data_IF_882351798666
#
_entry.id   IF_882351798666
#
_cell.length_a   1.000
_cell.length_b   1.000
_cell.length_c   1.000
_cell.angle_alpha   90.00
_cell.angle_beta   90.00
_cell.angle_gamma   90.00
#
_symmetry.space_group_name_H-M   'P 1'
#
loop_
_entity.id
_entity.type
_entity.pdbx_description
1 polymer ?
2 non-polymer ?
3 non-polymer ?
4 water ?
#
# COMPACT_ATOMS: atom_id res chain seq x y z
N UNK A 1 -13.05 7.31 18.73
CA UNK A 1 -12.93 7.50 17.26
C UNK A 1 -12.32 6.18 16.86
N UNK A 2 -12.90 5.40 15.91
CA UNK A 2 -12.14 4.22 15.43
C UNK A 2 -10.97 4.67 14.58
N UNK A 3 -9.75 4.37 15.03
CA UNK A 3 -8.50 4.68 14.34
C UNK A 3 -7.94 3.44 13.66
N UNK A 4 -7.41 3.51 12.46
CA UNK A 4 -6.89 2.33 11.79
C UNK A 4 -5.47 2.71 11.47
N UNK A 5 -4.51 1.85 11.81
CA UNK A 5 -3.11 2.14 11.53
C UNK A 5 -2.70 1.36 10.29
N UNK A 6 -2.42 2.11 9.24
CA UNK A 6 -2.13 1.54 7.93
C UNK A 6 -0.66 1.82 7.61
N UNK A 7 0.05 0.84 7.03
CA UNK A 7 1.44 1.03 6.69
C UNK A 7 1.55 0.74 5.21
N UNK A 8 2.28 1.60 4.51
CA UNK A 8 2.42 1.50 3.08
C UNK A 8 3.83 1.01 2.82
N UNK A 9 3.93 -0.10 2.07
CA UNK A 9 5.17 -0.87 1.81
C UNK A 9 5.36 -1.11 0.33
N UNK A 10 6.64 -1.21 -0.06
CA UNK A 10 6.96 -1.49 -1.44
C UNK A 10 8.35 -0.96 -1.69
N UNK A 11 8.93 -1.36 -2.82
CA UNK A 11 10.26 -0.91 -3.18
C UNK A 11 10.30 0.60 -3.44
N UNK A 12 11.52 1.14 -3.40
CA UNK A 12 11.83 2.54 -3.73
C UNK A 12 11.31 2.88 -5.14
N UNK A 13 10.56 3.99 -5.17
CA UNK A 13 10.19 4.57 -6.43
C UNK A 13 8.89 4.04 -7.02
N UNK A 14 8.14 3.23 -6.24
CA UNK A 14 6.89 2.67 -6.75
C UNK A 14 5.71 3.63 -6.59
N UNK A 15 5.86 4.59 -5.70
CA UNK A 15 4.79 5.58 -5.54
C UNK A 15 4.08 5.54 -4.21
N UNK A 16 4.73 5.02 -3.13
CA UNK A 16 4.11 4.96 -1.81
C UNK A 16 3.76 6.40 -1.34
N UNK A 17 4.73 7.29 -1.53
CA UNK A 17 4.62 8.66 -1.06
C UNK A 17 3.57 9.44 -1.90
N UNK A 18 3.65 9.24 -3.22
CA UNK A 18 2.72 9.87 -4.16
C UNK A 18 1.30 9.38 -3.91
N UNK A 19 1.05 8.09 -3.65
CA UNK A 19 -0.29 7.65 -3.32
C UNK A 19 -0.79 8.28 -2.03
N UNK A 20 0.06 8.27 -0.97
CA UNK A 20 -0.35 8.77 0.33
C UNK A 20 -0.72 10.29 0.28
N UNK A 21 0.16 11.06 -0.36
CA UNK A 21 0.02 12.53 -0.47
C UNK A 21 -1.18 12.79 -1.40
N UNK A 22 -1.44 12.00 -2.47
CA UNK A 22 -2.69 12.13 -3.21
C UNK A 22 -3.90 11.95 -2.30
N UNK A 23 -3.85 10.93 -1.43
CA UNK A 23 -4.94 10.69 -0.52
C UNK A 23 -5.14 11.88 0.41
N UNK A 24 -4.05 12.37 1.02
CA UNK A 24 -4.13 13.39 2.06
C UNK A 24 -4.50 14.77 1.49
N UNK A 25 -3.87 15.17 0.39
CA UNK A 25 -3.94 16.54 -0.12
C UNK A 25 -4.67 16.67 -1.43
N UNK A 26 -4.98 15.61 -2.17
CA UNK A 26 -5.59 15.71 -3.48
C UNK A 26 -4.62 16.24 -4.55
N UNK A 27 -3.31 16.22 -4.35
CA UNK A 27 -2.41 16.70 -5.39
C UNK A 27 -1.36 15.63 -5.67
N UNK A 28 -0.73 15.65 -6.85
CA UNK A 28 0.24 14.63 -7.21
C UNK A 28 1.61 15.24 -7.04
N UNK A 29 2.55 14.61 -6.36
CA UNK A 29 3.90 15.12 -6.22
C UNK A 29 4.84 14.55 -7.28
N UNK A 30 5.84 15.35 -7.66
CA UNK A 30 6.95 15.03 -8.56
C UNK A 30 8.21 14.32 -8.07
N UNK A 31 8.77 14.46 -6.84
CA UNK A 31 9.73 13.51 -6.24
C UNK A 31 9.90 13.80 -4.74
N UNK A 32 10.64 13.02 -3.89
CA UNK A 32 10.70 13.20 -2.44
C UNK A 32 11.67 12.17 -1.88
N UNK A 33 12.57 12.54 -0.99
CA UNK A 33 13.57 11.61 -0.50
C UNK A 33 13.07 10.27 0.08
N UNK A 34 13.57 9.19 -0.57
CA UNK A 34 13.29 7.81 -0.19
C UNK A 34 13.67 7.39 1.25
N UNK A 35 14.51 8.17 1.95
CA UNK A 35 14.97 7.92 3.31
C UNK A 35 14.06 8.56 4.41
N UNK A 36 12.86 9.08 4.05
CA UNK A 36 12.05 9.77 5.03
C UNK A 36 10.89 8.84 5.31
N UNK A 37 10.59 8.80 6.62
CA UNK A 37 9.37 8.29 7.20
C UNK A 37 8.35 9.37 7.67
N UNK A 38 7.07 9.27 7.29
CA UNK A 38 6.10 10.31 7.65
C UNK A 38 4.84 9.69 8.11
N UNK A 39 4.22 10.23 9.15
CA UNK A 39 2.93 9.76 9.63
C UNK A 39 1.91 10.82 9.21
N UNK A 40 0.71 10.41 8.81
CA UNK A 40 -0.36 11.30 8.45
C UNK A 40 -1.61 10.80 9.14
N UNK A 41 -2.47 11.69 9.67
CA UNK A 41 -3.77 11.31 10.19
C UNK A 41 -4.77 11.89 9.22
N UNK A 42 -5.86 11.26 8.87
CA UNK A 42 -6.79 11.77 7.86
C UNK A 42 -8.13 11.12 8.13
N UNK A 43 -9.22 11.90 8.25
CA UNK A 43 -10.57 11.31 8.33
C UNK A 43 -11.10 10.87 6.97
N UNK A 44 -11.92 9.85 6.85
CA UNK A 44 -12.40 9.33 5.57
C UNK A 44 -13.81 8.84 5.95
N UNK A 45 -14.87 8.87 5.13
CA UNK A 45 -16.07 8.10 5.41
C UNK A 45 -15.93 6.88 4.51
N UNK A 46 -16.18 5.70 5.04
CA UNK A 46 -16.27 4.50 4.20
C UNK A 46 -17.64 3.90 4.50
N UNK A 47 -18.37 3.67 3.40
CA UNK A 47 -19.75 3.21 3.48
C UNK A 47 -20.60 4.05 4.46
N UNK A 48 -20.41 5.37 4.28
CA UNK A 48 -21.09 6.39 5.07
C UNK A 48 -20.79 6.41 6.57
N UNK A 49 -19.73 5.74 7.05
CA UNK A 49 -19.34 5.76 8.45
C UNK A 49 -17.97 6.40 8.56
N UNK A 50 -17.84 7.47 9.35
CA UNK A 50 -16.54 8.19 9.52
C UNK A 50 -15.48 7.37 10.24
N UNK A 51 -14.27 7.36 9.73
CA UNK A 51 -13.15 6.59 10.24
C UNK A 51 -11.95 7.57 10.23
N UNK A 52 -10.96 7.30 11.09
CA UNK A 52 -9.72 8.06 11.11
C UNK A 52 -8.63 7.07 10.74
N UNK A 53 -7.80 7.37 9.77
CA UNK A 53 -6.67 6.55 9.37
C UNK A 53 -5.40 7.20 9.86
N UNK A 54 -4.47 6.49 10.45
CA UNK A 54 -3.13 6.98 10.64
C UNK A 54 -2.29 6.19 9.64
N UNK A 55 -1.69 6.87 8.69
CA UNK A 55 -0.95 6.25 7.62
C UNK A 55 0.54 6.48 7.86
N UNK A 56 1.31 5.39 7.81
CA UNK A 56 2.74 5.49 7.91
C UNK A 56 3.31 5.17 6.54
N UNK A 57 3.91 6.25 6.01
CA UNK A 57 4.63 6.23 4.76
C UNK A 57 6.11 5.91 5.06
N UNK A 58 6.60 4.79 4.51
CA UNK A 58 7.87 4.22 4.98
C UNK A 58 9.02 4.59 4.04
N UNK A 59 10.21 4.65 4.63
CA UNK A 59 11.42 4.74 3.84
C UNK A 59 11.61 3.30 3.39
N UNK A 60 11.31 2.87 2.16
CA UNK A 60 11.15 1.44 1.87
C UNK A 60 12.28 0.71 1.11
N UNK A 61 13.19 1.56 0.59
CA UNK A 61 14.29 1.18 -0.30
C UNK A 61 15.27 0.22 0.43
N UNK A 62 15.28 -1.13 0.18
CA UNK A 62 16.27 -2.07 0.75
C UNK A 62 16.46 -2.00 2.30
N UNK A 63 15.45 -1.43 3.02
CA UNK A 63 15.71 -1.21 4.44
C UNK A 63 15.86 -2.56 5.16
N UNK A 64 16.98 -2.70 5.93
CA UNK A 64 17.32 -3.73 6.92
C UNK A 64 16.16 -4.54 7.47
N UNK A 65 16.27 -5.90 7.47
CA UNK A 65 15.15 -6.76 7.82
C UNK A 65 14.47 -6.45 9.15
N UNK A 66 15.27 -6.04 10.17
CA UNK A 66 14.67 -5.79 11.47
C UNK A 66 13.86 -4.50 11.48
N UNK A 67 14.18 -3.60 10.55
CA UNK A 67 13.48 -2.33 10.50
C UNK A 67 12.14 -2.58 9.82
N UNK A 68 12.06 -3.43 8.78
CA UNK A 68 10.75 -3.81 8.22
C UNK A 68 9.94 -4.53 9.30
N UNK A 69 10.57 -5.38 10.15
CA UNK A 69 9.86 -6.03 11.24
C UNK A 69 9.17 -5.11 12.22
N UNK A 70 9.87 -4.04 12.60
CA UNK A 70 9.32 -3.04 13.51
C UNK A 70 8.06 -2.37 12.95
N UNK A 71 8.10 -2.04 11.65
CA UNK A 71 6.93 -1.43 10.99
C UNK A 71 5.76 -2.38 10.92
N UNK A 72 6.06 -3.63 10.54
CA UNK A 72 5.04 -4.67 10.53
C UNK A 72 4.39 -4.88 11.88
N UNK A 73 5.16 -4.96 12.98
CA UNK A 73 4.59 -5.28 14.28
C UNK A 73 3.57 -4.24 14.74
N UNK A 74 3.89 -2.98 14.41
CA UNK A 74 3.07 -1.87 14.88
C UNK A 74 1.99 -1.48 13.90
N UNK A 75 1.94 -1.95 12.64
CA UNK A 75 0.80 -1.70 11.76
C UNK A 75 -0.37 -2.69 11.93
N UNK A 76 -1.57 -2.24 11.60
CA UNK A 76 -2.73 -3.12 11.62
C UNK A 76 -3.12 -3.52 10.21
N UNK A 77 -2.96 -2.72 9.14
CA UNK A 77 -3.37 -3.15 7.81
C UNK A 77 -2.27 -2.68 6.89
N UNK A 78 -2.07 -3.37 5.78
CA UNK A 78 -0.92 -3.07 4.97
C UNK A 78 -1.35 -2.90 3.53
N UNK A 79 -0.80 -1.84 2.92
CA UNK A 79 -0.92 -1.63 1.48
C UNK A 79 0.41 -2.01 0.84
N UNK A 80 0.38 -3.05 0.00
CA UNK A 80 1.60 -3.50 -0.66
C UNK A 80 1.65 -2.98 -2.09
N UNK A 81 2.60 -2.13 -2.41
CA UNK A 81 2.58 -1.40 -3.68
C UNK A 81 3.74 -1.86 -4.56
N UNK A 82 3.46 -2.19 -5.81
CA UNK A 82 4.51 -2.33 -6.79
C UNK A 82 4.27 -1.34 -7.95
N UNK A 83 5.20 -1.15 -8.84
CA UNK A 83 4.99 -0.33 -10.02
C UNK A 83 4.81 -1.23 -11.22
N UNK A 84 3.71 -1.06 -11.97
CA UNK A 84 3.43 -1.95 -13.06
C UNK A 84 4.39 -1.74 -14.22
N UNK A 85 5.18 -0.67 -14.24
CA UNK A 85 6.17 -0.42 -15.28
C UNK A 85 7.57 -0.90 -14.87
N UNK A 86 7.65 -1.62 -13.74
CA UNK A 86 8.95 -2.03 -13.17
C UNK A 86 8.75 -3.47 -12.65
N UNK A 87 9.00 -4.49 -13.47
CA UNK A 87 8.77 -5.87 -12.98
C UNK A 87 9.65 -6.27 -11.82
N UNK A 88 10.86 -5.75 -11.66
CA UNK A 88 11.56 -6.03 -10.44
C UNK A 88 10.80 -5.59 -9.21
N UNK A 89 10.00 -4.50 -9.22
CA UNK A 89 9.28 -4.13 -8.01
C UNK A 89 8.17 -5.08 -7.64
N UNK A 90 7.66 -5.74 -8.70
CA UNK A 90 6.67 -6.80 -8.52
C UNK A 90 7.33 -8.01 -7.87
N UNK A 91 8.49 -8.48 -8.39
CA UNK A 91 9.25 -9.59 -7.75
C UNK A 91 9.57 -9.31 -6.28
N UNK A 92 9.95 -8.05 -6.01
CA UNK A 92 10.23 -7.61 -4.66
C UNK A 92 9.06 -7.57 -3.69
N UNK A 93 7.82 -7.48 -4.16
CA UNK A 93 6.74 -7.38 -3.19
C UNK A 93 6.40 -8.77 -2.59
N UNK A 94 6.72 -9.87 -3.29
CA UNK A 94 6.46 -11.22 -2.75
C UNK A 94 7.12 -11.51 -1.39
N UNK A 95 8.43 -11.30 -1.18
CA UNK A 95 9.08 -11.50 0.10
C UNK A 95 8.51 -10.63 1.22
N UNK A 96 8.06 -9.43 0.85
CA UNK A 96 7.49 -8.49 1.81
C UNK A 96 6.19 -9.00 2.40
N UNK A 97 5.33 -9.54 1.54
CA UNK A 97 4.09 -10.06 2.08
C UNK A 97 4.36 -11.25 3.03
N UNK A 98 5.25 -12.15 2.56
CA UNK A 98 5.49 -13.39 3.31
C UNK A 98 6.12 -13.07 4.65
N UNK A 99 6.93 -12.01 4.68
CA UNK A 99 7.52 -11.57 5.93
C UNK A 99 6.42 -11.07 6.86
N UNK A 100 5.46 -10.25 6.40
CA UNK A 100 4.32 -9.88 7.23
C UNK A 100 3.57 -11.06 7.90
N UNK A 101 3.19 -12.10 7.15
CA UNK A 101 2.46 -13.26 7.66
C UNK A 101 3.25 -14.00 8.77
N UNK A 102 4.56 -14.15 8.54
CA UNK A 102 5.46 -14.71 9.54
C UNK A 102 5.58 -13.87 10.77
N UNK A 103 5.90 -12.59 10.63
CA UNK A 103 6.03 -11.75 11.80
C UNK A 103 4.71 -11.72 12.56
N UNK A 104 3.54 -11.68 11.89
CA UNK A 104 2.29 -11.45 12.56
C UNK A 104 1.62 -12.79 12.74
N UNK A 105 2.38 -13.84 13.07
CA UNK A 105 1.91 -15.21 13.10
C UNK A 105 0.64 -15.50 13.87
N UNK A 106 0.34 -14.74 14.93
CA UNK A 106 -0.91 -14.96 15.68
C UNK A 106 -2.10 -14.17 15.13
N UNK A 107 -2.06 -13.54 13.94
CA UNK A 107 -3.15 -12.68 13.42
C UNK A 107 -3.51 -13.01 11.99
N UNK A 108 -4.75 -12.73 11.58
CA UNK A 108 -5.14 -12.67 10.17
C UNK A 108 -4.75 -11.28 9.72
N UNK A 109 -4.04 -11.15 8.62
CA UNK A 109 -3.45 -9.87 8.31
C UNK A 109 -4.20 -9.21 7.15
N UNK A 110 -4.89 -8.07 7.34
CA UNK A 110 -5.54 -7.35 6.25
C UNK A 110 -4.48 -6.76 5.32
N UNK A 111 -4.56 -7.09 4.04
CA UNK A 111 -3.59 -6.63 3.06
C UNK A 111 -4.31 -6.26 1.76
N UNK A 112 -3.78 -5.31 0.98
CA UNK A 112 -4.26 -5.10 -0.39
C UNK A 112 -3.03 -5.00 -1.27
N UNK A 113 -3.07 -5.54 -2.47
CA UNK A 113 -1.98 -5.49 -3.42
C UNK A 113 -2.37 -4.44 -4.46
N UNK A 114 -1.46 -3.50 -4.70
CA UNK A 114 -1.64 -2.40 -5.61
C UNK A 114 -0.58 -2.38 -6.69
N UNK A 115 -0.93 -2.42 -7.96
CA UNK A 115 0.00 -2.17 -9.05
C UNK A 115 -0.22 -0.73 -9.51
N UNK A 116 0.75 0.10 -9.21
CA UNK A 116 0.63 1.54 -9.37
C UNK A 116 1.26 1.98 -10.64
N UNK A 117 1.00 3.21 -11.08
CA UNK A 117 1.55 3.83 -12.28
C UNK A 117 0.79 3.37 -13.54
N UNK A 118 -0.52 3.09 -13.40
CA UNK A 118 -1.28 2.68 -14.58
C UNK A 118 -1.39 3.77 -15.67
N UNK A 119 -1.14 5.05 -15.33
CA UNK A 119 -1.17 6.09 -16.35
C UNK A 119 0.01 5.96 -17.32
N UNK A 120 1.04 5.20 -16.96
CA UNK A 120 2.18 4.95 -17.87
C UNK A 120 2.00 3.62 -18.60
N UNK A 121 0.80 3.31 -19.06
CA UNK A 121 0.47 1.94 -19.49
C UNK A 121 1.24 1.51 -20.77
N UNK A 122 1.78 2.44 -21.57
CA UNK A 122 2.61 2.08 -22.70
C UNK A 122 4.01 1.52 -22.30
N UNK A 123 4.44 1.69 -21.04
CA UNK A 123 5.68 1.14 -20.50
C UNK A 123 5.39 -0.06 -19.59
N UNK A 124 4.13 -0.58 -19.55
CA UNK A 124 3.74 -1.71 -18.70
C UNK A 124 4.66 -2.93 -18.90
N UNK A 125 5.15 -3.45 -17.77
CA UNK A 125 5.98 -4.66 -17.70
C UNK A 125 5.30 -5.76 -16.90
N UNK A 126 4.20 -5.54 -16.16
CA UNK A 126 3.57 -6.54 -15.31
C UNK A 126 2.13 -6.56 -15.76
N UNK A 127 1.55 -7.65 -16.26
CA UNK A 127 0.16 -7.61 -16.71
C UNK A 127 -0.83 -7.51 -15.52
N UNK A 128 -2.09 -7.10 -15.76
CA UNK A 128 -3.08 -7.08 -14.70
C UNK A 128 -3.35 -8.49 -14.14
N UNK A 129 -3.30 -9.49 -15.08
CA UNK A 129 -3.58 -10.89 -14.79
C UNK A 129 -2.53 -11.44 -13.81
N UNK A 130 -1.24 -10.99 -13.95
CA UNK A 130 -0.24 -11.44 -13.01
C UNK A 130 -0.38 -10.89 -11.60
N UNK A 131 -0.84 -9.64 -11.51
CA UNK A 131 -1.08 -9.10 -10.19
C UNK A 131 -2.31 -9.74 -9.58
N UNK A 132 -3.33 -9.94 -10.40
CA UNK A 132 -4.58 -10.52 -9.92
C UNK A 132 -4.33 -11.97 -9.45
N UNK A 133 -3.49 -12.71 -10.19
CA UNK A 133 -3.19 -14.10 -9.82
C UNK A 133 -2.54 -14.17 -8.43
N UNK A 134 -1.60 -13.26 -8.14
CA UNK A 134 -0.90 -13.23 -6.87
C UNK A 134 -1.87 -12.83 -5.75
N UNK A 135 -2.73 -11.82 -5.98
CA UNK A 135 -3.67 -11.43 -4.97
C UNK A 135 -4.66 -12.59 -4.72
N UNK A 136 -5.02 -13.38 -5.75
CA UNK A 136 -5.88 -14.55 -5.56
C UNK A 136 -5.19 -15.62 -4.71
N UNK A 137 -3.90 -15.90 -4.91
CA UNK A 137 -3.14 -16.79 -4.03
C UNK A 137 -3.10 -16.25 -2.59
N UNK A 138 -2.92 -14.92 -2.41
CA UNK A 138 -2.91 -14.32 -1.09
C UNK A 138 -4.29 -14.15 -0.46
N UNK A 139 -5.39 -14.33 -1.20
CA UNK A 139 -6.74 -14.15 -0.69
C UNK A 139 -6.99 -12.70 -0.36
N UNK A 140 -6.46 -11.73 -1.12
CA UNK A 140 -6.66 -10.31 -0.81
C UNK A 140 -7.13 -9.53 -2.07
N UNK A 141 -7.67 -8.28 -1.95
CA UNK A 141 -8.00 -7.43 -3.10
C UNK A 141 -6.77 -7.03 -3.88
N UNK A 142 -7.04 -6.77 -5.15
CA UNK A 142 -6.05 -6.28 -6.09
C UNK A 142 -6.63 -5.04 -6.77
N UNK A 143 -5.82 -4.03 -7.03
CA UNK A 143 -6.19 -2.81 -7.72
C UNK A 143 -5.00 -2.29 -8.48
N UNK A 144 -5.24 -1.80 -9.69
CA UNK A 144 -4.25 -0.99 -10.41
C UNK A 144 -4.58 0.49 -10.22
N UNK A 145 -3.65 1.31 -9.80
CA UNK A 145 -3.86 2.72 -9.50
C UNK A 145 -2.94 3.59 -10.34
N UNK A 146 -3.31 4.89 -10.41
CA UNK A 146 -2.36 5.92 -10.73
C UNK A 146 -2.44 6.89 -9.56
N UNK A 147 -1.29 7.36 -9.06
CA UNK A 147 -1.31 8.37 -8.01
C UNK A 147 -1.79 9.75 -8.50
N UNK A 148 -2.00 9.89 -9.82
CA UNK A 148 -2.58 11.10 -10.41
C UNK A 148 -4.07 11.12 -10.13
N UNK A 149 -4.75 10.02 -9.77
CA UNK A 149 -6.19 10.05 -9.67
C UNK A 149 -6.65 10.03 -8.22
N UNK A 150 -7.32 11.09 -7.79
CA UNK A 150 -7.86 11.10 -6.44
C UNK A 150 -8.95 10.04 -6.28
N UNK A 151 -9.78 9.67 -7.28
CA UNK A 151 -10.83 8.70 -6.99
C UNK A 151 -10.24 7.31 -6.79
N UNK A 152 -9.21 6.98 -7.58
CA UNK A 152 -8.58 5.68 -7.41
C UNK A 152 -7.94 5.58 -6.04
N UNK A 153 -7.26 6.63 -5.59
CA UNK A 153 -6.60 6.57 -4.30
C UNK A 153 -7.63 6.55 -3.16
N UNK A 154 -8.74 7.25 -3.32
CA UNK A 154 -9.75 7.16 -2.28
C UNK A 154 -10.36 5.78 -2.12
N UNK A 155 -10.59 5.11 -3.26
CA UNK A 155 -11.08 3.75 -3.28
C UNK A 155 -10.11 2.74 -2.63
N UNK A 156 -8.83 2.94 -2.89
CA UNK A 156 -7.79 2.16 -2.19
C UNK A 156 -7.85 2.24 -0.68
N UNK A 157 -7.78 3.46 -0.12
CA UNK A 157 -7.85 3.64 1.30
C UNK A 157 -9.17 3.25 1.93
N UNK A 158 -10.31 3.38 1.24
CA UNK A 158 -11.58 2.85 1.76
C UNK A 158 -11.47 1.32 1.85
N UNK A 159 -10.96 0.67 0.81
CA UNK A 159 -10.96 -0.79 0.82
C UNK A 159 -10.01 -1.32 1.89
N UNK A 160 -8.88 -0.70 2.21
CA UNK A 160 -8.09 -1.19 3.36
C UNK A 160 -8.87 -1.13 4.68
N UNK A 161 -9.69 -0.09 4.88
CA UNK A 161 -10.58 -0.03 6.04
C UNK A 161 -11.52 -1.20 6.09
N UNK A 162 -12.18 -1.50 4.99
CA UNK A 162 -13.08 -2.65 4.92
C UNK A 162 -12.35 -3.96 5.22
N UNK A 163 -11.15 -4.17 4.67
CA UNK A 163 -10.34 -5.35 5.01
C UNK A 163 -10.00 -5.42 6.50
N UNK A 164 -9.66 -4.31 7.13
CA UNK A 164 -9.29 -4.29 8.55
C UNK A 164 -10.49 -4.60 9.40
N UNK A 165 -11.70 -4.27 8.95
CA UNK A 165 -12.88 -4.67 9.70
C UNK A 165 -13.40 -6.08 9.53
N UNK A 166 -13.09 -6.70 8.41
CA UNK A 166 -13.55 -8.03 8.10
C UNK A 166 -12.66 -9.13 8.71
N UNK A 167 -11.38 -8.79 8.97
CA UNK A 167 -10.38 -9.71 9.50
C UNK A 167 -10.70 -10.15 10.94
X LIG B 1 8.50 7.64 -0.35
X LIG C 1 7.90 14.86 7.93
X LIG D 1 8.26 5.88 -3.11
X LIG D 1 9.73 5.79 -3.04
X LIG D 1 7.58 4.59 -3.24
X LIG D 1 7.63 6.67 -2.03
X LIG D 1 7.95 6.64 -4.51
X LIG D 1 7.38 8.16 -4.79
X LIG D 1 8.40 9.13 -4.34
X LIG D 1 6.01 8.26 -4.30
X LIG D 1 7.34 8.12 -6.38
X LIG D 1 8.54 8.01 -7.15
X LIG D 1 8.47 8.78 -8.46
X LIG D 1 7.43 8.18 -9.28
X LIG D 1 8.12 10.25 -8.32
X LIG D 1 8.75 10.87 -9.44
X LIG D 1 6.57 10.21 -8.49
X LIG D 1 6.06 11.45 -9.05
X LIG D 1 6.40 9.13 -9.56
X LIG D 1 5.08 8.46 -9.44
X LIG D 1 4.46 7.90 -8.34
X LIG D 1 3.29 7.36 -8.58
X LIG D 1 3.11 7.63 -9.93
X LIG D 1 2.06 7.32 -10.80
X LIG D 1 0.99 6.73 -10.54
X LIG D 1 2.28 7.73 -12.07
X LIG D 1 3.41 8.37 -12.51
X LIG D 1 3.47 8.72 -13.78
X LIG D 1 4.42 8.69 -11.72
X LIG D 1 4.22 8.27 -10.46
#
# INVERSE_FOLDING_TARGET
>A
MREYKVVVLGSGGVGKSALTVQFVTGTFIEKYDPTIEDFYRKEIEVDSSPSVLEILDTAGTEQFASMRDLYIKNGQGFILVYSLVNQQSFQDIKPMRDQIIRVKRYEKVPVILVGNKVDLESEREVSSSEGRALAEEWGCPFMETSAKSKTMVDELFAEIVRQMNYA
>B hetero
1 MG MG
>C hetero
1 MG MG
>D hetero
1 GDP PB O1B O2B O3B O3A PA O1A O2A O5' C5' C4' O4' C3' O3' C2' O2' C1' N9 C8 N7 C5 C6 O6 N1 C2 N2 N3 C4
#
